data_IF_211415232342
#
_entry.id   IF_211415232342
#
_cell.length_a   1.000
_cell.length_b   1.000
_cell.length_c   1.000
_cell.angle_alpha   90.00
_cell.angle_beta   90.00
_cell.angle_gamma   90.00
#
_symmetry.space_group_name_H-M   'P 1'
#
loop_
_entity.id
_entity.type
_entity.pdbx_description
1 polymer ?
#
# COMPACT_ATOMS: atom_id res chain seq x y z
N UNK A 1 -22.62 3.85 0.09
CA UNK A 1 -21.47 3.40 0.23
C UNK A 1 -20.38 4.70 -0.08
N UNK A 2 -19.43 4.90 0.99
CA UNK A 2 -18.68 6.16 1.26
C UNK A 2 -17.71 6.11 0.00
N UNK A 3 -17.04 5.13 0.05
CA UNK A 3 -15.94 4.96 -0.62
C UNK A 3 -16.10 5.09 -2.45
N UNK A 4 -17.31 4.68 -3.19
CA UNK A 4 -17.63 5.01 -4.31
C UNK A 4 -18.01 6.49 -4.36
N UNK A 5 -18.97 6.78 -3.40
CA UNK A 5 -19.13 8.53 -3.79
C UNK A 5 -17.99 9.41 -3.53
N UNK A 6 -16.46 8.74 -2.90
CA UNK A 6 -15.48 9.46 -2.40
C UNK A 6 -14.72 9.35 -4.02
N UNK A 7 -14.73 8.03 -4.72
CA UNK A 7 -14.07 7.89 -6.06
C UNK A 7 -14.41 8.62 -7.03
N UNK A 8 -16.00 8.96 -7.03
CA UNK A 8 -16.53 9.86 -8.01
C UNK A 8 -16.09 11.42 -7.53
N UNK A 9 -15.42 11.54 -6.67
CA UNK A 9 -14.68 13.42 -6.53
C UNK A 9 -13.63 13.35 -6.37
N UNK A 10 -12.94 12.18 -6.78
CA UNK A 10 -11.41 11.59 -6.98
C UNK A 10 -11.31 12.31 -8.50
N UNK A 11 -12.02 11.38 -9.19
CA UNK A 11 -12.06 11.17 -10.73
C UNK A 11 -12.94 12.61 -11.35
N UNK A 12 -13.94 13.49 -10.32
CA UNK A 12 -13.85 14.83 -10.97
C UNK A 12 -12.99 16.00 -10.74
N UNK A 13 -12.43 15.51 -9.51
CA UNK A 13 -11.27 16.69 -9.27
C UNK A 13 -10.06 16.73 -10.27
N UNK A 14 -9.66 15.42 -10.95
CA UNK A 14 -8.35 14.84 -11.46
C UNK A 14 -9.09 15.04 -12.48
N UNK A 15 -9.59 15.05 -13.02
CA UNK A 15 -10.34 15.66 -14.48
C UNK A 15 -9.85 17.33 -14.89
N UNK A 16 -10.28 18.04 -13.59
CA UNK A 16 -9.87 19.17 -13.42
C UNK A 16 -8.60 19.74 -13.92
N UNK A 17 -7.46 18.49 -13.36
CA UNK A 17 -6.06 18.25 -14.03
C UNK A 17 -5.65 17.44 -14.43
N UNK A 18 -5.79 17.38 -15.87
CA UNK A 18 -5.67 16.08 -16.61
C UNK A 18 -3.93 15.59 -16.72
N UNK A 19 -2.95 16.40 -16.61
CA UNK A 19 -1.54 15.20 -16.33
C UNK A 19 -1.77 14.53 -15.13
N UNK A 20 -2.36 15.47 -13.62
CA UNK A 20 -2.53 14.05 -12.25
C UNK A 20 -3.36 13.11 -12.83
N UNK A 21 -4.73 13.14 -13.65
CA UNK A 21 -5.27 11.97 -13.68
C UNK A 21 -4.72 10.97 -14.49
N UNK A 22 -3.45 11.52 -15.35
CA UNK A 22 -2.80 10.45 -16.49
C UNK A 22 -2.48 10.24 -15.37
N UNK A 23 -1.05 10.31 -15.08
CA UNK A 23 -0.22 9.67 -13.85
C UNK A 23 -0.82 8.94 -12.92
N UNK A 24 -2.30 9.14 -12.32
CA UNK A 24 -2.88 8.23 -11.46
C UNK A 24 -3.70 6.63 -12.65
N UNK A 25 -3.98 7.42 -13.42
CA UNK A 25 -4.35 5.96 -14.19
C UNK A 25 -3.41 4.92 -14.59
N UNK A 26 -1.81 5.84 -14.94
CA UNK A 26 -0.75 4.94 -15.06
C UNK A 26 -0.11 4.31 -13.98
N UNK A 27 -0.53 4.73 -12.56
CA UNK A 27 -0.31 3.93 -11.57
C UNK A 27 -0.64 3.16 -11.16
N UNK A 28 -2.52 2.98 -11.46
CA UNK A 28 -3.06 2.04 -10.82
C UNK A 28 -3.10 1.02 -12.32
N UNK A 29 -2.81 0.99 -13.57
CA UNK A 29 -2.10 0.02 -15.03
C UNK A 29 -1.10 -0.52 -14.30
N UNK A 30 -0.37 0.24 -13.64
CA UNK A 30 1.10 -0.49 -13.40
C UNK A 30 0.74 -1.32 -12.53
N UNK A 31 0.03 -1.09 -11.55
CA UNK A 31 -0.19 -1.87 -10.41
C UNK A 31 -1.03 -3.34 -11.05
N UNK A 32 -1.80 -2.97 -11.76
CA UNK A 32 -2.37 -4.30 -12.41
C UNK A 32 -1.40 -4.79 -13.07
N UNK A 33 -0.98 -4.16 -14.01
CA UNK A 33 0.02 -5.50 -14.88
C UNK A 33 1.41 -5.55 -14.10
N UNK A 34 1.52 -5.38 -12.85
CA UNK A 34 2.36 -5.78 -12.08
C UNK A 34 1.68 -7.09 -11.17
N UNK A 35 0.95 -7.43 -11.26
CA UNK A 35 -0.03 -8.08 -10.48
C UNK A 35 -0.19 -7.98 -8.86
N UNK A 36 -0.06 -6.74 -8.70
CA UNK A 36 -0.21 -6.34 -7.50
C UNK A 36 -1.81 -6.38 -6.79
N UNK A 37 -2.60 -5.12 -7.90
CA UNK A 37 -3.73 -5.54 -7.76
C UNK A 37 -4.47 -6.21 -8.81
N UNK A 38 -5.68 -6.65 -8.59
CA UNK A 38 -6.93 -7.43 -9.91
C UNK A 38 -8.48 -6.87 -9.27
N UNK A 39 -9.03 -7.22 -11.01
CA UNK A 39 -10.32 -6.45 -10.94
C UNK A 39 -11.26 -8.15 -10.56
N UNK A 40 -12.20 -7.67 -9.79
CA UNK A 40 -12.87 -8.31 -8.85
C UNK A 40 -13.69 -9.19 -9.95
N UNK A 41 -13.96 -10.55 -10.39
CA UNK A 41 -15.10 -10.65 -11.07
C UNK A 41 -15.88 -11.40 -10.24
N UNK A 42 -17.49 -11.01 -11.01
CA UNK A 42 -18.51 -11.19 -10.64
C UNK A 42 -19.31 -12.78 -10.12
N UNK A 43 -17.91 -14.07 -10.52
CA UNK A 43 -18.54 -14.70 -10.55
C UNK A 43 -17.47 -15.66 -9.16
N UNK A 44 -16.87 -14.99 -8.75
CA UNK A 44 -16.02 -15.91 -7.29
C UNK A 44 -17.47 -16.20 -6.22
N UNK A 45 -17.13 -16.77 -5.57
CA UNK A 45 -18.19 -17.36 -4.65
C UNK A 45 -18.43 -16.08 -3.95
N UNK A 46 -19.16 -16.08 -2.77
CA UNK A 46 -20.24 -14.69 -1.75
C UNK A 46 -18.70 -14.45 -0.72
N UNK A 47 -17.93 -13.88 -0.82
CA UNK A 47 -16.59 -13.66 0.32
C UNK A 47 -17.72 -13.31 1.45
N UNK A 48 -16.76 -14.16 2.41
CA UNK A 48 -17.55 -13.87 3.95
C UNK A 48 -17.35 -12.61 4.38
N UNK A 49 -16.35 -12.13 3.82
CA UNK A 49 -16.04 -10.30 4.34
C UNK A 49 -15.63 -9.39 3.55
N UNK A 50 -15.91 -8.33 3.48
CA UNK A 50 -15.99 -7.46 2.36
C UNK A 50 -15.75 -5.79 2.92
N UNK A 51 -14.91 -5.19 2.56
CA UNK A 51 -15.10 -4.12 2.73
C UNK A 51 -14.01 -2.81 1.57
N UNK A 52 -14.66 -1.97 1.43
CA UNK A 52 -14.22 -0.78 0.47
C UNK A 52 -13.77 0.43 0.93
N UNK A 53 -12.32 0.30 0.53
CA UNK A 53 -11.59 1.22 1.06
C UNK A 53 -11.30 2.90 0.29
N UNK A 54 -11.79 3.84 0.42
CA UNK A 54 -11.59 5.19 -0.22
C UNK A 54 -10.30 5.48 -0.46
N UNK A 55 -9.74 5.98 -1.49
CA UNK A 55 -8.39 6.54 -1.54
C UNK A 55 -8.79 7.83 -2.18
N UNK A 56 -7.08 8.81 -2.33
CA UNK A 56 -6.81 9.96 -3.08
C UNK A 56 -5.37 10.29 -3.40
N UNK A 57 -4.92 11.18 -4.23
CA UNK A 57 -3.82 11.51 -4.60
C UNK A 57 -3.63 12.51 -2.71
N UNK A 58 -1.97 12.07 -3.34
CA UNK A 58 -1.52 12.58 -2.01
C UNK A 58 -0.09 13.66 -3.05
N UNK A 59 -0.25 14.69 -3.02
CA UNK A 59 1.34 15.42 -3.68
C UNK A 59 2.69 14.71 -3.12
N UNK A 60 3.73 14.35 -4.16
CA UNK A 60 5.33 14.22 -3.36
C UNK A 60 6.15 15.33 -4.15
N UNK A 61 7.42 15.88 -3.58
CA UNK A 61 8.61 16.44 -3.82
C UNK A 61 9.44 15.42 -4.70
N UNK A 62 8.78 15.05 -5.70
CA UNK A 62 9.35 14.22 -6.44
C UNK A 62 9.13 14.65 -7.83
N UNK A 63 9.91 14.72 -8.49
CA UNK A 63 9.82 15.27 -10.53
C UNK A 63 9.51 14.36 -11.14
N UNK A 64 9.33 12.87 -10.70
CA UNK A 64 9.23 11.47 -11.58
C UNK A 64 8.06 11.02 -11.71
N UNK A 65 7.34 10.89 -10.12
CA UNK A 65 6.17 10.67 -9.65
C UNK A 65 5.81 11.81 -8.72
N UNK A 66 5.11 12.72 -9.57
CA UNK A 66 4.69 13.91 -8.26
C UNK A 66 3.70 13.71 -7.50
N UNK A 67 2.79 12.33 -7.44
CA UNK A 67 1.60 11.85 -6.61
C UNK A 67 1.81 10.42 -6.03
N UNK A 68 1.36 10.35 -5.20
CA UNK A 68 1.01 9.13 -4.62
C UNK A 68 -0.39 8.37 -4.39
N UNK A 69 -0.72 7.22 -4.23
CA UNK A 69 -2.23 7.20 -4.05
C UNK A 69 -1.78 6.71 -2.35
N UNK A 70 -3.26 7.01 -1.55
CA UNK A 70 -3.15 6.75 -0.36
C UNK A 70 -4.53 6.27 0.08
N UNK A 71 -4.58 4.93 0.21
CA UNK A 71 -5.64 4.46 0.70
C UNK A 71 -6.23 4.52 1.94
N UNK A 72 -7.39 5.14 2.74
CA UNK A 72 -7.73 5.80 3.88
C UNK A 72 -8.48 4.17 4.73
N UNK A 73 -7.55 3.38 5.11
CA UNK A 73 -8.33 2.53 5.76
C UNK A 73 -8.63 2.71 7.16
N UNK A 74 -8.80 4.26 7.37
CA UNK A 74 -9.29 4.27 8.92
C UNK A 74 -10.77 4.78 8.71
N UNK A 75 -11.51 4.77 7.42
CA UNK A 75 -12.85 5.01 6.95
C UNK A 75 -13.69 4.27 7.63
N UNK A 76 -14.54 4.97 8.09
CA UNK A 76 -16.04 4.32 8.62
C UNK A 76 -17.38 4.27 7.56
N UNK A 77 -18.04 3.32 7.44
CA UNK A 77 -19.10 3.94 6.85
C UNK A 77 -20.02 4.25 7.68
N UNK A 78 -19.98 4.37 8.63
CA UNK A 78 -21.42 5.18 10.03
C UNK A 78 -20.41 5.44 11.30
N UNK A 79 -20.86 5.72 12.11
CA UNK A 79 -20.19 5.63 13.46
C UNK A 79 -20.78 4.93 14.15
N UNK A 80 -21.32 3.55 13.73
CA UNK A 80 -21.46 2.47 14.79
C UNK A 80 -20.74 1.22 13.71
N UNK A 81 -19.97 1.28 12.67
CA UNK A 81 -18.95 0.25 11.72
C UNK A 81 -18.17 0.71 12.45
N UNK A 82 -17.24 -0.28 12.52
CA UNK A 82 -15.65 -0.41 12.27
C UNK A 82 -14.61 0.50 11.27
N UNK A 83 -13.36 0.83 11.16
CA UNK A 83 -12.85 0.87 10.11
C UNK A 83 -12.10 -0.54 9.69
N UNK A 84 -11.19 -0.50 8.70
CA UNK A 84 -10.09 -1.38 8.53
C UNK A 84 -9.34 -1.38 9.62
N UNK A 85 -8.75 -0.61 10.19
CA UNK A 85 -7.64 -0.19 10.98
C UNK A 85 -8.69 -0.37 12.48
N UNK A 86 -9.62 -0.78 12.67
CA UNK A 86 -9.97 -0.84 14.11
C UNK A 86 -10.00 -2.49 13.75
N UNK A 87 -10.56 -3.26 12.49
CA UNK A 87 -10.28 -4.92 12.33
C UNK A 87 -8.77 -5.61 12.34
N UNK A 88 -7.81 -4.84 12.08
CA UNK A 88 -6.38 -5.09 11.98
C UNK A 88 -5.71 -4.89 13.04
N UNK A 89 -5.19 -5.98 13.85
CA UNK A 89 -3.83 -6.13 14.75
C UNK A 89 -2.35 -5.08 14.48
N UNK A 90 -2.55 -4.52 15.40
CA UNK A 90 -1.41 -3.73 15.52
C UNK A 90 -0.71 -4.06 16.66
N UNK A 91 0.78 -4.27 15.97
CA UNK A 91 1.99 -4.37 16.93
C UNK A 91 2.86 -3.58 16.92
N UNK A 92 3.87 -3.48 18.28
CA UNK A 92 4.50 -2.64 18.39
C UNK A 92 5.46 -2.26 17.06
N UNK A 93 6.22 -1.84 16.51
CA UNK A 93 7.17 -1.75 15.20
C UNK A 93 8.18 -2.20 15.56
N UNK A 94 8.31 -3.24 14.30
CA UNK A 94 9.99 -3.88 14.57
C UNK A 94 11.10 -2.83 13.76
N UNK A 95 11.48 -1.73 14.30
CA UNK A 95 12.64 -1.02 14.18
C UNK A 95 13.56 -0.85 14.66
N UNK A 96 14.39 -0.79 14.80
CA UNK A 96 15.79 -0.59 15.39
C UNK A 96 15.54 0.98 15.55
N UNK A 97 16.22 1.54 16.95
CA UNK A 97 16.74 2.90 17.76
C UNK A 97 17.10 3.70 16.56
N UNK A 98 16.46 4.37 16.22
CA UNK A 98 17.15 5.45 14.95
C UNK A 98 18.07 5.90 15.74
N UNK A 99 18.20 6.40 17.27
CA UNK A 99 19.58 7.03 17.76
C UNK A 99 20.68 6.26 17.69
N UNK A 100 20.27 5.06 17.97
CA UNK A 100 21.45 4.17 18.07
C UNK A 100 22.26 4.13 16.42
N UNK A 101 20.98 3.56 15.57
CA UNK A 101 21.30 3.37 13.83
C UNK A 101 22.52 4.40 13.56
N UNK A 102 22.16 5.94 14.25
CA UNK A 102 22.73 7.27 13.42
C UNK A 102 24.16 7.08 14.15
N UNK A 103 24.36 6.49 15.20
CA UNK A 103 25.37 6.87 16.04
C UNK A 103 26.14 5.77 15.41
N UNK A 104 25.87 4.47 15.38
CA UNK A 104 26.44 3.48 14.58
C UNK A 104 27.23 4.04 12.93
N UNK A 105 25.89 4.38 12.29
CA UNK A 105 26.34 5.41 11.42
C UNK A 105 27.77 6.43 10.81
N UNK A 106 27.63 6.61 11.94
CA UNK A 106 28.56 8.42 12.41
C UNK A 106 30.14 7.81 12.67
N UNK A 107 30.22 6.62 13.23
CA UNK A 107 31.34 6.21 14.07
C UNK A 107 31.91 5.33 12.31
N UNK A 108 31.67 5.05 11.75
CA UNK A 108 32.32 4.49 10.50
C UNK A 108 32.88 4.89 9.34
N UNK A 109 33.90 4.70 8.75
CA UNK A 109 34.90 5.57 8.09
C UNK A 109 33.90 5.61 6.63
N UNK A 110 33.45 4.05 6.42
CA UNK A 110 32.68 4.32 5.18
C UNK A 110 31.19 3.66 5.23
N UNK A 111 29.81 4.29 4.48
CA UNK A 111 28.59 3.62 4.42
C UNK A 111 28.20 3.20 3.46
N UNK A 112 27.11 2.14 3.41
CA UNK A 112 26.67 2.10 2.82
C UNK A 112 25.04 1.91 2.57
N UNK A 113 24.06 2.79 2.02
CA UNK A 113 22.88 3.26 2.30
C UNK A 113 21.65 2.30 1.22
N UNK A 114 20.60 1.54 1.27
CA UNK A 114 20.00 0.84 0.06
C UNK A 114 19.00 0.99 0.33
N UNK A 115 17.84 1.48 -0.72
CA UNK A 115 16.57 1.38 -0.49
C UNK A 115 15.68 0.40 -1.33
N UNK A 116 14.52 -0.22 -0.74
CA UNK A 116 13.90 -1.55 -1.13
C UNK A 116 12.99 -0.79 -1.95
N UNK A 117 13.01 -1.07 -3.52
CA UNK A 117 11.70 -0.35 -4.05
C UNK A 117 10.49 -1.04 -3.90
N UNK A 118 9.00 -0.63 -3.61
CA UNK A 118 8.24 -1.35 -3.66
C UNK A 118 7.62 -1.98 -2.69
N UNK A 119 8.39 -2.22 -1.48
CA UNK A 119 8.80 -3.25 -0.60
C UNK A 119 7.11 -3.81 -0.06
N UNK A 120 6.45 -2.50 0.21
CA UNK A 120 4.87 -2.88 0.20
C UNK A 120 4.71 -4.05 -0.81
N UNK A 121 4.77 -3.79 -1.68
CA UNK A 121 3.79 -4.00 -2.83
C UNK A 121 4.30 -5.53 -2.89
N UNK A 122 5.01 -6.21 -2.59
CA UNK A 122 6.09 -7.17 -2.79
C UNK A 122 5.50 -8.20 -1.55
N UNK A 123 4.18 -7.91 -0.83
CA UNK A 123 4.00 -8.56 0.63
C UNK A 123 2.17 -8.44 0.93
N UNK A 124 1.56 -9.91 0.48
CA UNK A 124 0.25 -9.84 0.15
C UNK A 124 -0.67 -9.96 1.21
N UNK A 125 -2.03 -9.90 1.39
CA UNK A 125 -2.65 -10.75 2.42
C UNK A 125 -2.94 -12.28 1.79
N UNK A 126 -3.54 -12.69 2.70
CA UNK A 126 -4.07 -14.25 2.16
C UNK A 126 -4.84 -14.23 1.26
N UNK A 127 -5.62 -15.11 0.29
CA UNK A 127 -6.62 -15.12 -0.54
C UNK A 127 -7.63 -14.60 -0.07
N UNK A 128 -8.55 -15.21 1.33
CA UNK A 128 -9.21 -15.15 2.31
C UNK A 128 -9.52 -13.41 2.75
N UNK A 129 -8.84 -12.93 2.80
CA UNK A 129 -8.87 -11.43 3.48
C UNK A 129 -8.57 -10.47 2.01
N UNK A 130 -8.47 -10.79 0.78
CA UNK A 130 -8.29 -9.92 -0.56
C UNK A 130 -9.18 -9.04 0.04
N UNK A 131 -10.69 -9.55 0.07
CA UNK A 131 -11.99 -8.41 -0.29
C UNK A 131 -12.24 -7.66 0.66
N UNK A 132 -11.00 -7.68 1.85
CA UNK A 132 -11.19 -6.20 2.64
C UNK A 132 -10.41 -5.03 2.33
N UNK A 133 -9.51 -5.11 0.79
CA UNK A 133 -9.01 -4.42 0.41
C UNK A 133 -9.41 -3.72 -0.55
N UNK A 134 -11.01 -4.01 -1.27
CA UNK A 134 -11.51 -3.79 -2.33
C UNK A 134 -11.18 -1.94 -2.62
N UNK A 135 -11.60 -1.52 -4.02
CA UNK A 135 -11.41 0.02 -3.92
C UNK A 135 -12.21 -0.09 -5.45
N UNK A 136 -13.19 1.20 -5.94
CA UNK A 136 -13.61 1.46 -6.82
C UNK A 136 -12.46 2.39 -7.73
N UNK A 137 -11.98 2.16 -8.82
CA UNK A 137 -11.44 3.08 -10.43
C UNK A 137 -12.57 2.51 -11.37
N UNK A 138 -11.67 3.32 -12.56
CA UNK A 138 -11.99 3.04 -13.58
C UNK A 138 -11.55 1.69 -14.48
N UNK A 139 -12.81 1.21 -15.15
CA UNK A 139 -12.50 0.18 -16.08
C UNK A 139 -11.33 0.08 -16.79
N UNK A 140 -11.09 1.30 -17.25
CA UNK A 140 -9.68 1.88 -18.20
C UNK A 140 -9.16 2.49 -17.37
N UNK A 141 -7.99 2.55 -16.44
CA UNK A 141 -7.35 3.55 -15.75
C UNK A 141 -7.37 4.81 -16.20
N UNK A 142 -7.07 5.24 -17.49
CA UNK A 142 -6.38 5.74 -18.21
C UNK A 142 -8.34 7.12 -18.74
N UNK A 143 -8.88 6.46 -18.95
CA UNK A 143 -9.94 7.12 -19.70
C UNK A 143 -11.34 7.54 -18.86
N UNK A 144 -11.70 8.71 -18.27
CA UNK A 144 -12.41 9.21 -17.48
C UNK A 144 -13.83 9.17 -17.58
N UNK A 145 -14.05 8.55 -18.96
CA UNK A 145 -15.58 8.02 -19.02
C UNK A 145 -15.60 7.05 -18.77
N UNK A 146 -14.75 5.97 -18.57
CA UNK A 146 -15.08 4.58 -18.88
C UNK A 146 -15.57 4.19 -17.02
N UNK A 147 -16.97 3.02 -17.18
CA UNK A 147 -17.41 2.87 -15.88
C UNK A 147 -16.04 2.55 -14.81
N UNK A 148 -17.44 2.48 -13.60
CA UNK A 148 -16.42 2.41 -12.55
C UNK A 148 -16.62 0.21 -12.30
N UNK A 149 -15.03 0.49 -12.02
CA UNK A 149 -15.16 -1.75 -12.09
C UNK A 149 -14.63 -1.22 -10.53
N UNK A 150 -14.41 -2.66 -9.49
CA UNK A 150 -13.78 -2.73 -8.44
C UNK A 150 -12.37 -3.34 -8.74
N UNK A 151 -11.51 -3.32 -7.64
CA UNK A 151 -9.99 -3.86 -7.82
C UNK A 151 -10.55 -4.05 -6.35
N UNK A 152 -9.03 -5.21 -6.47
CA UNK A 152 -8.83 -5.63 -4.57
C UNK A 152 -7.01 -5.97 -4.80
N UNK A 153 -6.56 -5.96 -3.92
CA UNK A 153 -4.67 -6.04 -3.49
C UNK A 153 -4.78 -7.57 -3.43
N UNK A 154 -4.02 -7.86 -4.50
CA UNK A 154 -3.60 -9.71 -4.36
C UNK A 154 -2.27 -9.48 -3.98
N UNK A 155 -1.34 -8.84 -3.82
CA UNK A 155 -0.03 -8.54 -3.24
C UNK A 155 0.24 -6.64 -2.75
N UNK A 156 -0.01 -6.86 -1.76
CA UNK A 156 0.28 -5.53 -1.60
C UNK A 156 -0.10 -4.98 -0.13
N UNK A 157 0.59 -4.83 0.38
CA UNK A 157 0.43 -4.45 1.91
C UNK A 157 -0.07 -2.66 1.77
N UNK A 158 -1.21 -2.30 2.08
CA UNK A 158 -1.89 -1.22 2.13
C UNK A 158 -1.17 0.28 2.75
N UNK A 159 -0.40 1.00 1.94
CA UNK A 159 -0.19 2.54 2.14
C UNK A 159 -1.33 3.14 3.41
N UNK A 160 -1.39 3.13 4.79
CA UNK A 160 -2.70 3.51 5.23
C UNK A 160 -2.78 2.17 6.47
N UNK A 161 -2.65 1.12 5.69
CA UNK A 161 -3.23 -0.04 7.13
C UNK A 161 -2.23 0.02 8.36
N UNK A 162 -2.73 0.16 9.51
CA UNK A 162 -2.00 -0.18 10.76
C UNK A 162 -0.57 -1.56 11.29
N UNK A 163 -1.12 -2.27 10.28
CA UNK A 163 -0.74 -3.50 10.39
C UNK A 163 0.91 -4.07 9.31
N UNK A 164 0.29 -2.80 8.66
CA UNK A 164 1.59 -2.68 6.82
C UNK A 164 2.84 -2.65 7.41
N UNK A 165 3.55 -2.05 7.90
CA UNK A 165 4.64 -1.27 8.78
C UNK A 165 5.38 -2.74 9.60
N UNK A 166 4.38 -3.61 10.49
CA UNK A 166 4.92 -5.03 11.16
C UNK A 166 5.07 -5.89 10.16
N UNK A 167 4.03 -6.17 9.23
CA UNK A 167 4.18 -7.42 8.25
C UNK A 167 5.36 -7.20 7.46
N UNK A 168 5.52 -5.91 7.17
CA UNK A 168 6.63 -5.53 5.98
C UNK A 168 8.45 -5.97 6.80
N UNK A 169 8.45 -5.76 7.69
CA UNK A 169 9.59 -5.38 8.76
C UNK A 169 9.74 -7.05 9.59
N UNK A 170 8.39 -8.27 9.47
CA UNK A 170 9.15 -9.10 10.45
C UNK A 170 9.04 -10.25 8.93
N UNK A 171 8.43 -9.90 7.31
CA UNK A 171 8.91 -10.40 6.58
C UNK A 171 10.24 -10.02 5.93
N UNK A 172 11.15 -9.65 6.28
CA UNK A 172 12.37 -8.95 5.83
C UNK A 172 13.19 -9.95 7.09
N UNK A 173 12.98 -9.83 8.12
CA UNK A 173 13.63 -10.36 9.95
C UNK A 173 13.49 -12.14 9.35
N UNK A 174 12.64 -12.50 8.60
CA UNK A 174 12.39 -14.19 8.14
C UNK A 174 13.30 -14.38 7.31
N UNK A 175 13.34 -13.47 6.05
CA UNK A 175 13.99 -13.65 4.83
C UNK A 175 15.49 -14.03 5.32
N UNK A 176 15.88 -12.43 6.34
CA UNK A 176 17.40 -12.99 6.73
C UNK A 176 17.52 -13.84 7.71
N UNK A 177 17.00 -14.61 8.23
CA UNK A 177 17.28 -15.76 9.59
C UNK A 177 17.16 -17.19 8.37
N UNK A 178 16.22 -16.89 7.39
CA UNK A 178 16.40 -17.85 6.87
C UNK A 178 17.52 -18.50 5.80
N UNK A 179 18.26 -17.49 5.23
CA UNK A 179 19.32 -16.73 4.35
C UNK A 179 20.23 -16.56 5.60
N UNK A 180 20.96 -16.70 6.24
CA UNK A 180 22.41 -16.52 7.35
C UNK A 180 23.49 -15.62 6.71
N UNK A 181 23.73 -15.05 6.77
CA UNK A 181 25.13 -14.10 6.14
C UNK A 181 25.53 -12.74 7.46
N UNK A 182 26.89 -13.06 7.05
CA UNK A 182 27.63 -12.17 7.92
C UNK A 182 26.81 -10.46 7.80
N UNK A 183 26.32 -9.99 5.97
CA UNK A 183 25.63 -9.52 5.69
C UNK A 183 24.37 -8.96 5.96
N UNK A 184 23.73 -10.09 6.03
CA UNK A 184 21.97 -10.10 6.65
C UNK A 184 21.66 -9.71 8.08
N UNK A 185 23.19 -10.42 9.04
CA UNK A 185 23.06 -10.20 10.60
C UNK A 185 23.72 -8.41 10.48
N UNK A 186 24.54 -7.94 9.69
CA UNK A 186 24.40 -6.43 9.78
C UNK A 186 22.83 -5.68 9.21
N UNK A 187 22.53 -6.41 8.44
CA UNK A 187 21.09 -5.52 7.50
C UNK A 187 20.49 -5.39 9.18
N UNK A 188 19.92 -6.42 9.54
CA UNK A 188 19.21 -6.61 10.72
C UNK A 188 19.43 -5.72 12.14
N UNK A 189 20.76 -5.45 12.01
CA UNK A 189 21.23 -4.70 13.47
C UNK A 189 20.79 -2.72 13.11
N UNK A 190 20.99 -2.93 11.14
CA UNK A 190 20.79 -1.55 10.92
C UNK A 190 19.74 -1.11 9.80
N UNK A 191 18.62 -1.86 10.21
CA UNK A 191 17.25 -2.00 9.54
C UNK A 191 16.88 -0.64 10.12
N UNK A 192 16.34 0.04 9.47
CA UNK A 192 15.10 1.33 9.53
C UNK A 192 14.69 1.80 8.68
N UNK A 193 13.08 2.01 8.48
CA UNK A 193 12.31 2.43 7.89
C UNK A 193 11.01 2.98 8.37
#
# INVERSE_FOLDING_TARGET
MIARARTHRVVNRLNQEPNLFKIYGEIIKEQEKRGFIEKVEEKEDEPQRINYIPHHPVKKDSTTTPIRIVYDCSCKENAKSPSLNDCLHSYPPISNDITELLTRFRTQKFAVTTDIEKAFLQVGPHKYDRDVTRFFWLSDPIDSTSPFTVYRFKSALLVGATCSQFIRNATLLKHFEENPSPTASRITQNLYV
#
